data_IF_042001384800
#
_entry.id   IF_042001384800
#
_cell.length_a   1.000
_cell.length_b   1.000
_cell.length_c   1.000
_cell.angle_alpha   90.00
_cell.angle_beta   90.00
_cell.angle_gamma   90.00
#
_symmetry.space_group_name_H-M   'P 1'
#
loop_
_entity.id
_entity.type
_entity.pdbx_description
1 polymer ?
#
# COMPACT_ATOMS: atom_id res chain seq x y z
N UNK A 1 3.46 -8.73 43.23
CA UNK A 1 4.45 -8.62 41.93
C UNK A 1 3.75 -8.19 40.78
N UNK A 2 3.86 -6.86 40.28
CA UNK A 2 3.24 -6.42 39.46
C UNK A 2 4.03 -6.61 38.08
N UNK A 3 3.20 -7.91 36.93
CA UNK A 3 3.26 -7.91 35.62
C UNK A 3 3.23 -6.95 34.75
N UNK A 4 4.26 -6.76 34.18
CA UNK A 4 4.04 -5.40 33.05
C UNK A 4 3.85 -5.98 31.56
N UNK A 5 3.12 -6.60 31.29
CA UNK A 5 2.62 -7.47 29.85
C UNK A 5 3.60 -7.11 28.20
N UNK A 6 3.73 -5.70 28.90
CA UNK A 6 3.98 -4.63 27.32
C UNK A 6 5.27 -3.62 27.41
N UNK A 7 6.25 -4.43 28.14
CA UNK A 7 7.79 -3.36 28.28
C UNK A 7 8.85 -3.68 27.84
N UNK A 8 8.74 -4.28 26.17
CA UNK A 8 10.02 -4.78 25.63
C UNK A 8 9.92 -3.83 25.07
N UNK A 9 11.71 -3.03 25.10
CA UNK A 9 12.26 -2.25 23.94
C UNK A 9 12.84 -2.39 22.36
N UNK A 10 11.89 -2.16 21.51
CA UNK A 10 12.60 -2.87 20.30
C UNK A 10 13.72 -1.60 19.64
N UNK A 11 14.89 -1.79 19.51
CA UNK A 11 15.28 -0.76 18.72
C UNK A 11 15.59 -1.29 17.45
N UNK A 12 14.98 -0.39 16.05
CA UNK A 12 14.81 -0.75 14.69
C UNK A 12 15.45 0.85 13.87
N UNK A 13 15.78 0.33 12.83
CA UNK A 13 16.10 1.23 12.02
C UNK A 13 14.86 2.06 11.32
N UNK A 14 14.79 2.93 11.01
CA UNK A 14 13.32 3.30 9.65
C UNK A 14 13.29 2.48 8.78
N UNK A 15 14.44 1.84 7.85
CA UNK A 15 14.26 1.15 7.20
C UNK A 15 13.56 -0.25 7.47
N UNK A 16 13.80 -0.98 8.84
CA UNK A 16 13.56 -2.25 9.33
C UNK A 16 11.87 -2.25 9.71
N UNK A 17 11.74 -0.86 9.76
CA UNK A 17 10.63 -0.36 10.15
C UNK A 17 9.24 -0.47 8.86
N UNK A 18 10.01 0.09 8.36
CA UNK A 18 9.37 -0.11 6.61
C UNK A 18 9.25 -1.37 6.33
N UNK A 19 9.97 -2.37 6.30
CA UNK A 19 10.04 -3.51 5.70
C UNK A 19 9.08 -4.17 6.93
N UNK A 20 9.03 -4.34 7.91
CA UNK A 20 7.72 -4.72 8.82
C UNK A 20 6.66 -4.19 8.60
N UNK A 21 6.32 -2.69 7.95
CA UNK A 21 4.74 -2.12 7.82
C UNK A 21 4.24 -2.82 6.65
N UNK A 22 5.58 -2.70 5.35
CA UNK A 22 5.21 -3.40 4.41
C UNK A 22 4.46 -5.13 4.17
N UNK A 23 5.46 -6.08 5.13
CA UNK A 23 5.06 -7.00 5.36
C UNK A 23 4.18 -7.72 6.19
N UNK A 24 3.40 -6.74 6.98
CA UNK A 24 2.31 -6.65 8.14
C UNK A 24 0.72 -6.23 6.73
N UNK A 25 1.24 -5.26 5.95
CA UNK A 25 0.26 -4.96 4.67
C UNK A 25 0.23 -6.13 3.83
N UNK A 26 0.83 -7.12 3.59
CA UNK A 26 0.80 -8.34 2.79
C UNK A 26 -0.04 -9.10 3.67
N UNK A 27 0.15 -9.43 4.62
CA UNK A 27 -0.44 -10.07 5.91
C UNK A 27 -1.75 -9.82 5.73
N UNK A 28 -1.93 -8.60 5.80
CA UNK A 28 -3.57 -8.10 5.93
C UNK A 28 -4.22 -7.96 5.04
N UNK A 29 -3.44 -8.03 3.46
CA UNK A 29 -3.96 -8.12 1.37
C UNK A 29 -4.28 -9.79 2.02
N UNK A 30 -4.09 -10.63 2.10
CA UNK A 30 -4.39 -11.77 1.85
C UNK A 30 -5.58 -12.11 2.32
N UNK A 31 -6.04 -11.43 3.84
CA UNK A 31 -7.36 -12.09 4.80
C UNK A 31 -8.36 -10.88 4.21
N UNK A 32 -7.97 -10.01 3.03
CA UNK A 32 -8.85 -9.09 2.52
C UNK A 32 -9.45 -7.55 3.90
N UNK A 33 -7.88 -6.99 4.56
CA UNK A 33 -8.27 -6.31 5.45
C UNK A 33 -7.82 -4.93 4.48
N UNK A 34 -8.15 -4.47 3.51
CA UNK A 34 -7.93 -3.91 2.21
C UNK A 34 -7.55 -2.23 3.20
N UNK A 35 -8.56 -2.01 3.70
CA UNK A 35 -7.81 -0.49 4.57
C UNK A 35 -6.84 -0.63 5.91
N UNK A 36 -6.41 -1.68 6.39
CA UNK A 36 -4.73 -1.95 7.23
C UNK A 36 -4.28 -1.86 5.98
N UNK A 37 -4.31 -3.03 5.07
CA UNK A 37 -3.26 -2.98 4.18
C UNK A 37 -2.44 -1.15 3.45
N UNK A 38 -3.76 -0.68 2.62
CA UNK A 38 -3.15 0.61 2.04
C UNK A 38 -2.56 1.66 3.56
N UNK A 39 -3.20 1.35 5.07
CA UNK A 39 -2.63 2.66 6.18
C UNK A 39 -1.32 1.54 6.18
N UNK A 40 -0.96 0.72 6.06
CA UNK A 40 0.57 0.17 6.63
C UNK A 40 1.53 0.77 5.59
N UNK A 41 0.87 0.17 4.37
CA UNK A 41 1.38 0.05 2.94
C UNK A 41 2.06 1.46 2.98
N UNK A 42 0.66 2.46 2.75
CA UNK A 42 1.26 3.99 2.81
C UNK A 42 2.05 5.14 3.76
N UNK A 43 2.05 4.63 5.35
CA UNK A 43 3.17 4.55 5.91
C UNK A 43 4.52 4.08 6.02
N UNK A 44 4.76 2.51 5.34
CA UNK A 44 6.57 2.32 4.80
C UNK A 44 6.84 3.47 3.58
N UNK A 45 5.30 3.70 2.88
CA UNK A 45 5.91 4.18 1.69
C UNK A 45 6.28 5.97 1.93
N UNK A 46 6.14 7.07 3.29
CA UNK A 46 5.71 7.81 3.84
C UNK A 46 7.31 8.16 4.69
N UNK A 47 7.72 6.57 4.81
CA UNK A 47 8.94 6.80 5.80
C UNK A 47 10.18 7.05 4.82
N UNK A 48 10.22 6.52 3.84
CA UNK A 48 10.60 6.81 2.61
C UNK A 48 11.38 8.30 2.31
N UNK A 49 12.79 8.96 1.38
CA UNK A 49 12.60 10.29 0.47
C UNK A 49 12.11 9.47 -0.56
N UNK A 50 11.61 11.05 -1.02
CA UNK A 50 11.26 10.31 -2.49
C UNK A 50 12.58 9.99 -3.93
N UNK A 51 12.10 9.14 -4.48
CA UNK A 51 12.65 8.32 -5.18
C UNK A 51 12.67 8.69 -6.89
N UNK A 52 13.26 9.34 -7.36
CA UNK A 52 13.10 9.85 -9.13
C UNK A 52 13.22 8.39 -9.30
N UNK A 53 12.44 8.81 -10.74
CA UNK A 53 12.24 7.09 -11.53
C UNK A 53 11.67 6.32 -10.98
N UNK A 54 10.95 6.04 -9.81
CA UNK A 54 10.14 5.61 -8.86
C UNK A 54 8.86 4.81 -9.34
N UNK A 55 8.52 4.05 -9.20
CA UNK A 55 7.04 3.46 -9.55
C UNK A 55 5.64 4.47 -9.24
N UNK A 56 5.47 5.32 -8.10
CA UNK A 56 4.84 6.58 -8.30
C UNK A 56 4.93 7.43 -9.48
N UNK A 57 6.32 7.78 -9.39
CA UNK A 57 6.89 9.03 -10.51
C UNK A 57 6.28 8.14 -12.06
N UNK A 58 6.70 6.67 -11.91
CA UNK A 58 6.26 6.17 -13.66
C UNK A 58 4.45 6.38 -13.66
N UNK A 59 4.20 5.85 -12.68
CA UNK A 59 2.57 5.79 -12.79
C UNK A 59 1.86 6.89 -13.02
N UNK A 60 2.28 8.31 -11.82
CA UNK A 60 1.39 9.58 -12.42
C UNK A 60 1.78 9.88 -13.26
N UNK A 61 3.31 9.84 -13.87
CA UNK A 61 3.99 10.60 -15.27
C UNK A 61 3.43 10.26 -16.36
N UNK A 62 2.77 8.92 -16.53
CA UNK A 62 2.08 7.83 -17.42
C UNK A 62 1.65 8.77 -18.51
N UNK A 63 1.94 8.88 -19.91
CA UNK A 63 1.35 9.88 -20.74
C UNK A 63 0.23 8.70 -21.37
N UNK A 64 -0.08 7.34 -21.01
CA UNK A 64 -1.34 6.71 -21.05
C UNK A 64 -2.29 7.03 -20.19
N UNK A 65 -2.22 8.03 -19.13
CA UNK A 65 -3.25 7.93 -17.99
C UNK A 65 -4.51 8.30 -18.00
N UNK A 66 -5.43 8.09 -17.93
CA UNK A 66 -6.80 8.12 -18.69
C UNK A 66 -8.00 9.60 -18.02
N UNK A 67 -7.04 9.73 -16.91
CA UNK A 67 -7.47 11.48 -16.62
C UNK A 67 -6.06 12.66 -16.32
N UNK A 68 -6.58 13.61 -16.53
CA UNK A 68 -5.70 14.73 -16.22
C UNK A 68 -4.84 14.78 -15.07
N UNK A 69 -3.68 15.42 -15.00
CA UNK A 69 -2.52 14.90 -13.71
C UNK A 69 -3.33 14.84 -12.51
N UNK A 70 -3.96 16.09 -12.40
CA UNK A 70 -4.68 16.28 -10.59
C UNK A 70 -5.70 15.25 -10.66
N UNK A 71 -6.19 15.38 -11.77
CA UNK A 71 -7.47 13.61 -11.06
C UNK A 71 -6.71 12.47 -11.20
N UNK A 72 -5.90 12.16 -12.16
CA UNK A 72 -5.19 11.29 -11.99
C UNK A 72 -4.32 10.53 -10.25
N UNK A 73 -3.95 12.01 -10.41
CA UNK A 73 -3.43 11.73 -8.65
C UNK A 73 -4.32 11.56 -7.36
N UNK A 74 -5.39 12.17 -7.71
CA UNK A 74 -6.56 12.04 -6.73
C UNK A 74 -7.29 10.71 -6.51
N UNK A 75 -7.34 10.00 -7.81
CA UNK A 75 -7.73 8.46 -8.31
C UNK A 75 -6.59 7.61 -7.32
N UNK A 76 -5.44 7.79 -7.91
CA UNK A 76 -3.93 7.23 -7.31
C UNK A 76 -3.81 6.96 -5.94
N UNK A 77 -4.34 8.09 -4.90
CA UNK A 77 -4.30 8.72 -3.57
C UNK A 77 -5.37 7.78 -2.68
N UNK A 78 -7.18 8.17 -3.82
CA UNK A 78 -8.25 7.79 -3.07
C UNK A 78 -8.70 7.19 -1.64
N UNK A 79 -8.20 6.48 -2.18
CA UNK A 79 -7.97 5.56 -0.60
C UNK A 79 -7.54 5.54 0.31
N UNK A 80 -6.38 6.11 0.37
CA UNK A 80 -5.41 6.49 1.60
C UNK A 80 -6.04 8.10 1.67
N UNK A 81 -6.02 9.04 1.40
CA UNK A 81 -6.91 9.97 1.47
C UNK A 81 -8.41 9.90 2.31
N UNK A 82 -9.22 9.10 1.76
CA UNK A 82 -10.58 8.84 2.33
C UNK A 82 -9.79 8.34 3.64
N UNK A 83 -8.93 7.55 4.31
CA UNK A 83 -8.55 7.28 5.43
C UNK A 83 -8.33 7.98 6.17
N UNK A 84 -7.80 8.81 5.69
CA UNK A 84 -7.05 10.10 6.34
C UNK A 84 -7.52 11.34 6.54
N UNK A 85 -8.75 12.07 6.04
CA UNK A 85 -9.53 13.03 5.95
C UNK A 85 -10.70 13.10 6.72
N UNK A 86 -11.38 14.15 7.46
CA UNK A 86 -12.63 13.98 8.31
C UNK A 86 -12.78 14.68 6.70
N UNK A 87 -13.86 13.72 5.83
CA UNK A 87 -15.42 14.10 5.35
C UNK A 87 -15.98 13.34 5.76
N UNK A 88 -17.05 13.22 5.22
CA UNK A 88 -18.57 13.08 5.82
C UNK A 88 -18.43 11.55 5.92
N UNK A 89 -19.34 10.78 6.60
CA UNK A 89 -19.35 9.08 6.41
C UNK A 89 -19.50 8.74 5.13
N UNK A 90 -18.63 8.63 4.57
CA UNK A 90 -18.85 7.97 3.23
C UNK A 90 -18.25 7.13 2.59
N UNK A 91 -19.70 5.82 2.41
CA UNK A 91 -19.09 4.47 2.37
C UNK A 91 -17.94 4.23 1.23
N UNK A 92 -16.94 3.64 1.00
CA UNK A 92 -15.93 3.47 0.13
C UNK A 92 -15.90 1.90 0.06
N UNK A 93 -15.73 1.11 -0.98
CA UNK A 93 -15.51 -0.29 -1.75
C UNK A 93 -14.15 0.04 -1.62
N UNK A 94 -13.19 -0.62 -0.90
CA UNK A 94 -11.84 -0.94 -1.24
C UNK A 94 -11.43 -2.26 -2.02
N UNK A 95 -11.00 -2.02 -3.06
CA UNK A 95 -10.55 -2.98 -4.02
C UNK A 95 -9.27 -3.59 -3.60
N UNK A 96 -8.83 -4.97 -4.36
CA UNK A 96 -7.53 -5.78 -4.41
C UNK A 96 -6.23 -5.02 -4.55
N UNK A 97 -6.91 -3.98 -6.12
CA UNK A 97 -5.95 -3.04 -6.95
C UNK A 97 -5.34 -1.94 -6.28
N UNK A 98 -6.45 -1.68 -5.37
CA UNK A 98 -5.34 -0.48 -5.11
C UNK A 98 -4.88 -0.52 -3.88
N UNK A 99 -5.53 -1.98 -2.67
CA UNK A 99 -4.50 -2.11 -1.96
C UNK A 99 -2.96 -2.97 -1.73
N UNK A 100 -3.09 -3.61 -3.03
CA UNK A 100 -1.78 -4.21 -3.27
C UNK A 100 -0.79 -2.87 -4.16
N UNK A 101 -1.11 -2.11 -5.07
CA UNK A 101 -0.55 -1.07 -5.74
C UNK A 101 0.15 -0.35 -4.80
N UNK A 102 -0.33 -0.29 -3.36
CA UNK A 102 0.07 0.65 -2.38
C UNK A 102 1.08 -0.28 -1.83
N UNK A 103 1.55 -1.17 -1.49
CA UNK A 103 2.28 -2.19 -1.58
C UNK A 103 3.77 -2.00 -2.40
N UNK A 104 3.27 -1.96 -3.57
CA UNK A 104 4.26 -1.95 -4.52
C UNK A 104 4.57 -1.02 -4.54
N UNK A 105 3.94 -0.12 -4.27
CA UNK A 105 4.78 1.38 -3.99
C UNK A 105 5.63 1.66 -2.59
N UNK A 106 5.13 1.21 -2.06
CA UNK A 106 6.00 0.89 -0.72
C UNK A 106 7.20 0.43 -0.87
N UNK A 107 7.55 -1.38 -1.63
CA UNK A 107 8.17 -1.49 -2.24
C UNK A 107 9.33 -1.09 -2.95
N UNK A 108 8.63 -0.10 -3.77
CA UNK A 108 9.79 0.36 -4.56
C UNK A 108 10.58 1.37 -3.81
N UNK A 109 10.59 1.84 -2.72
CA UNK A 109 11.54 2.72 -1.89
C UNK A 109 12.21 1.70 -1.06
N UNK A 110 12.30 0.76 -0.76
CA UNK A 110 12.88 0.02 0.00
C UNK A 110 13.81 -1.02 -0.13
N UNK A 111 14.72 -1.21 -0.02
CA UNK A 111 15.95 -2.40 -0.27
C UNK A 111 16.76 -2.89 0.92
N UNK A 112 17.22 -4.15 0.99
CA UNK A 112 16.80 -4.95 0.16
C UNK A 112 15.48 -5.81 0.28
N UNK A 113 14.59 -6.09 -0.88
CA UNK A 113 13.50 -6.55 -0.39
C UNK A 113 13.27 -8.31 -0.22
N UNK A 114 12.85 -8.49 1.31
CA UNK A 114 12.68 -9.76 1.60
C UNK A 114 12.02 -11.15 0.69
N UNK A 115 12.09 -12.33 1.27
CA UNK A 115 11.21 -13.19 0.63
C UNK A 115 9.58 -12.56 0.46
N UNK A 116 8.99 -12.45 1.39
CA UNK A 116 7.82 -11.94 1.45
C UNK A 116 7.56 -10.78 0.54
N UNK A 117 8.56 -9.98 0.37
CA UNK A 117 8.17 -8.49 -0.64
C UNK A 117 8.52 -9.44 -2.22
N UNK A 118 9.27 -10.35 -2.01
CA UNK A 118 9.23 -10.76 -3.87
C UNK A 118 8.22 -11.94 -4.10
N UNK A 119 7.69 -12.76 -3.12
CA UNK A 119 6.61 -13.58 -3.24
C UNK A 119 5.43 -12.71 -3.66
N UNK A 120 4.94 -11.78 -2.68
CA UNK A 120 3.92 -10.69 -3.12
C UNK A 120 4.19 -10.03 -4.62
N UNK A 121 4.83 -9.57 -4.88
CA UNK A 121 5.54 -8.82 -6.67
C UNK A 121 5.16 -9.88 -7.60
N UNK A 122 5.34 -11.30 -7.05
CA UNK A 122 5.42 -12.39 -8.13
C UNK A 122 4.52 -13.04 -8.39
N UNK A 123 3.49 -12.92 -7.22
CA UNK A 123 2.23 -13.35 -7.32
C UNK A 123 0.80 -12.04 -7.76
N UNK A 124 1.20 -10.65 -8.09
CA UNK A 124 0.76 -9.80 -8.09
C UNK A 124 0.76 -9.56 -9.62
N UNK A 125 1.82 -10.03 -10.59
CA UNK A 125 2.38 -9.95 -11.45
C UNK A 125 1.77 -11.29 -12.53
N UNK A 126 1.85 -12.18 -11.51
CA UNK A 126 0.93 -13.66 -11.99
C UNK A 126 -0.53 -13.52 -11.78
N UNK A 127 -0.94 -12.70 -11.48
CA UNK A 127 -2.48 -13.02 -11.40
C UNK A 127 -3.31 -11.31 -12.56
N UNK A 128 -3.35 -11.65 -13.79
CA UNK A 128 -4.03 -10.81 -14.08
C UNK A 128 -5.70 -10.80 -13.95
N UNK A 129 -6.24 -11.75 -13.25
CA UNK A 129 -7.66 -11.53 -12.64
C UNK A 129 -7.68 -10.81 -11.76
N UNK A 130 -6.96 -10.06 -10.94
CA UNK A 130 -7.31 -8.45 -10.22
C UNK A 130 -7.11 -7.15 -10.95
N UNK A 131 -7.35 -7.62 -12.18
CA UNK A 131 -7.62 -6.31 -12.81
C UNK A 131 -8.88 -6.67 -14.19
N UNK A 132 -9.65 -7.46 -13.74
CA UNK A 132 -11.10 -7.73 -14.16
C UNK A 132 -12.26 -6.72 -13.90
N UNK A 133 -12.86 -6.12 -14.74
CA UNK A 133 -13.88 -4.92 -13.66
C UNK A 133 -14.90 -5.76 -12.68
N UNK A 134 -15.04 -6.44 -13.58
CA UNK A 134 -16.22 -7.74 -12.09
C UNK A 134 -15.44 -7.77 -10.91
N UNK A 135 -14.27 -7.40 -10.66
CA UNK A 135 -13.84 -7.78 -9.34
C UNK A 135 -13.62 -6.18 -8.33
N UNK A 136 -14.32 -5.52 -9.07
CA UNK A 136 -14.69 -4.01 -8.49
C UNK A 136 -16.05 -3.48 -8.17
N UNK A 137 -17.03 -5.01 -8.45
CA UNK A 137 -18.26 -4.12 -8.28
C UNK A 137 -18.50 -5.23 -6.50
N UNK A 138 -19.44 -4.58 -5.91
CA UNK A 138 -19.72 -5.43 -5.11
C UNK A 138 -20.31 -6.47 -4.48
N UNK A 139 -20.43 -7.35 -3.76
CA UNK A 139 -21.54 -8.70 -3.84
C UNK A 139 -22.58 -8.74 -3.55
#
# INVERSE_FOLDING_TARGET
>A
MESRPFHRVFHMTKCEAAVQQSETAITAFHVGQFAATVTLAGAAESMAPTKTGGLWEIIRDNPKRPFPEKEWITQLNGTRDWLKHNKADSTRNLVAFEAGLAILRAMDKWEPWTAPLLAFKDLWFLTPKLMRLEDYEPE
#
